data_IF_121569870021
#
_entry.id   IF_121569870021
#
_cell.length_a   1.000
_cell.length_b   1.000
_cell.length_c   1.000
_cell.angle_alpha   90.00
_cell.angle_beta   90.00
_cell.angle_gamma   90.00
#
_symmetry.space_group_name_H-M   'P 1'
#
loop_
_entity.id
_entity.type
_entity.pdbx_description
1 polymer ?
#
# COMPACT_ATOMS: atom_id res chain seq x y z
N UNK A 1 -1.74 11.87 -24.90
CA UNK A 1 -1.92 12.75 -23.86
C UNK A 1 -0.41 13.01 -22.97
N UNK A 2 0.02 13.94 -22.93
CA UNK A 2 1.51 13.88 -22.20
C UNK A 2 1.15 14.19 -21.05
N UNK A 3 1.81 13.50 -19.70
CA UNK A 3 1.17 13.79 -18.26
C UNK A 3 0.77 15.02 -17.76
N UNK A 4 1.35 16.29 -18.38
CA UNK A 4 0.68 17.10 -18.21
C UNK A 4 -0.76 17.55 -18.70
N UNK A 5 -1.43 17.01 -19.65
CA UNK A 5 -2.59 17.51 -20.47
C UNK A 5 -3.12 16.61 -19.24
N UNK A 6 -2.82 15.26 -18.81
CA UNK A 6 -3.83 14.38 -18.09
C UNK A 6 -3.94 15.04 -16.69
N UNK A 7 -2.85 15.63 -16.14
CA UNK A 7 -2.82 16.19 -14.99
C UNK A 7 -4.23 17.54 -14.88
N UNK A 8 -3.95 18.33 -15.97
CA UNK A 8 -4.58 18.87 -16.03
C UNK A 8 -6.25 18.99 -16.19
N UNK A 9 -6.70 17.46 -16.88
CA UNK A 9 -8.13 17.12 -17.59
C UNK A 9 -8.41 16.68 -16.25
N UNK A 10 -7.36 15.83 -15.46
CA UNK A 10 -7.78 15.99 -13.90
C UNK A 10 -8.46 16.72 -13.53
N UNK A 11 -7.48 17.93 -13.62
CA UNK A 11 -8.09 18.94 -12.41
C UNK A 11 -9.26 19.39 -12.76
N UNK A 12 -9.42 19.70 -14.08
CA UNK A 12 -10.70 20.39 -14.88
C UNK A 12 -12.15 19.55 -14.74
N UNK A 13 -11.70 18.10 -14.13
CA UNK A 13 -12.70 17.29 -13.83
C UNK A 13 -13.23 17.08 -12.31
N UNK A 14 -12.74 17.95 -11.16
CA UNK A 14 -13.33 17.57 -10.09
C UNK A 14 -14.27 18.86 -9.86
N UNK A 15 -14.90 18.47 -8.68
CA UNK A 15 -15.70 19.66 -7.98
C UNK A 15 -15.20 20.61 -7.29
N UNK A 16 -16.19 21.82 -7.83
CA UNK A 16 -15.61 22.99 -7.34
C UNK A 16 -15.20 22.94 -6.04
N UNK A 17 -15.80 22.09 -4.95
CA UNK A 17 -16.05 22.22 -3.73
C UNK A 17 -14.29 21.05 -3.21
N UNK A 18 -13.84 20.77 -3.83
CA UNK A 18 -12.24 19.91 -3.63
C UNK A 18 -11.38 20.69 -2.77
N UNK A 19 -10.81 20.08 -1.88
CA UNK A 19 -9.99 20.45 -1.25
C UNK A 19 -8.06 20.13 -2.09
N UNK A 20 -7.44 21.08 -1.45
CA UNK A 20 -6.32 20.73 -1.93
C UNK A 20 -5.62 19.09 -1.71
N UNK A 21 -6.18 18.77 -0.40
CA UNK A 21 -5.28 17.59 -0.12
C UNK A 21 -6.07 16.79 -1.25
N UNK A 22 -7.59 16.78 -1.27
CA UNK A 22 -7.84 15.66 -2.57
C UNK A 22 -7.32 15.93 -3.75
N UNK A 23 -6.90 16.84 -4.10
CA UNK A 23 -5.90 17.20 -5.73
C UNK A 23 -4.88 16.31 -5.34
N UNK A 24 -4.32 16.85 -4.78
CA UNK A 24 -2.87 16.51 -4.84
C UNK A 24 -2.74 14.48 -4.61
N UNK A 25 -4.16 14.36 -3.39
CA UNK A 25 -4.65 12.28 -3.62
C UNK A 25 -4.56 11.81 -4.88
N UNK A 26 -5.38 12.82 -5.71
CA UNK A 26 -5.75 12.45 -7.22
C UNK A 26 -4.76 12.51 -8.01
N UNK A 27 -3.68 13.43 -8.01
CA UNK A 27 -2.60 13.48 -8.38
C UNK A 27 -1.70 12.52 -7.97
N UNK A 28 -1.08 12.28 -6.81
CA UNK A 28 -0.71 10.92 -6.36
C UNK A 28 -1.45 9.84 -7.18
N UNK A 29 -2.60 9.51 -7.09
CA UNK A 29 -3.26 8.08 -7.65
C UNK A 29 -2.88 8.18 -9.57
N UNK A 30 -3.18 9.32 -10.37
CA UNK A 30 -2.61 9.58 -11.58
C UNK A 30 -1.60 8.75 -12.04
N UNK A 31 -0.44 9.66 -10.76
CA UNK A 31 1.00 8.68 -11.23
C UNK A 31 1.66 7.36 -10.44
N UNK A 32 0.48 6.64 -9.67
CA UNK A 32 0.76 5.36 -9.70
C UNK A 32 0.00 4.79 -10.98
N UNK A 33 -1.02 5.17 -11.43
CA UNK A 33 -1.77 4.46 -12.65
C UNK A 33 -0.55 4.21 -13.96
N UNK A 34 0.04 5.64 -13.94
CA UNK A 34 1.11 5.65 -14.84
C UNK A 34 2.46 4.90 -14.96
N UNK A 35 2.72 4.76 -13.45
CA UNK A 35 3.67 3.70 -13.47
C UNK A 35 3.36 2.46 -13.57
N UNK A 36 2.10 2.14 -12.74
CA UNK A 36 1.80 0.46 -13.36
C UNK A 36 1.32 0.03 -14.75
N UNK A 37 0.96 0.92 -15.56
CA UNK A 37 0.70 0.84 -17.17
C UNK A 37 2.19 0.88 -17.51
N UNK A 38 3.05 1.43 -17.09
CA UNK A 38 4.76 1.25 -17.56
C UNK A 38 5.36 -0.22 -17.28
N UNK A 39 4.64 -0.84 -15.99
CA UNK A 39 5.59 -1.49 -15.56
C UNK A 39 4.44 -2.53 -16.07
N UNK A 40 3.56 -3.15 -16.13
CA UNK A 40 2.82 -3.92 -16.79
C UNK A 40 2.89 -4.07 -18.58
N UNK A 41 3.41 -2.97 -19.27
CA UNK A 41 4.20 -2.93 -20.50
C UNK A 41 5.39 -4.08 -20.67
N UNK A 42 6.23 -3.27 -19.41
CA UNK A 42 7.54 -3.94 -19.29
C UNK A 42 7.78 -5.31 -18.95
N UNK A 43 6.77 -5.73 -18.59
CA UNK A 43 6.30 -7.22 -17.98
C UNK A 43 7.37 -7.37 -16.51
N UNK A 44 6.69 -5.94 -15.88
CA UNK A 44 7.38 -6.15 -14.34
C UNK A 44 6.09 -6.13 -13.45
N UNK A 45 5.53 -7.45 -13.56
CA UNK A 45 4.29 -8.01 -13.11
C UNK A 45 4.78 -9.69 -12.29
N UNK A 46 3.70 -10.23 -11.17
CA UNK A 46 4.15 -10.96 -10.65
C UNK A 46 2.63 -12.02 -10.70
N UNK A 47 2.86 -13.43 -11.13
CA UNK A 47 1.83 -13.85 -11.14
C UNK A 47 1.20 -14.14 -9.70
N UNK A 48 -0.61 -14.11 -9.86
CA UNK A 48 -1.59 -13.96 -8.88
C UNK A 48 -1.11 -15.23 -7.56
N UNK A 49 -0.87 -16.15 -8.13
CA UNK A 49 0.09 -17.30 -6.82
C UNK A 49 1.22 -16.71 -6.30
N UNK A 50 2.05 -16.41 -6.73
CA UNK A 50 3.19 -15.94 -6.12
C UNK A 50 3.00 -14.65 -5.36
N UNK A 51 1.73 -13.78 -5.88
CA UNK A 51 1.50 -12.78 -4.87
C UNK A 51 0.86 -13.20 -3.69
N UNK A 52 0.07 -13.83 -4.18
CA UNK A 52 -1.04 -14.95 -2.76
C UNK A 52 0.13 -14.99 -1.66
N UNK A 53 0.88 -16.19 -1.77
CA UNK A 53 1.90 -17.14 -1.12
C UNK A 53 2.82 -15.49 -0.72
N UNK A 54 3.21 -14.57 -1.27
CA UNK A 54 3.98 -13.45 -0.30
C UNK A 54 3.36 -12.65 0.78
N UNK A 55 1.92 -12.32 0.23
CA UNK A 55 1.43 -11.68 1.25
C UNK A 55 1.18 -12.17 2.24
N UNK A 56 0.74 -13.51 2.11
CA UNK A 56 0.84 -14.87 3.57
C UNK A 56 1.86 -14.40 4.15
N UNK A 57 3.24 -14.39 3.59
CA UNK A 57 4.08 -14.75 4.25
C UNK A 57 4.80 -13.36 5.27
N UNK A 58 4.34 -12.55 4.06
CA UNK A 58 4.23 -10.83 5.02
C UNK A 58 3.15 -10.21 6.00
N UNK A 59 1.98 -11.21 6.04
CA UNK A 59 0.79 -11.16 7.46
C UNK A 59 1.56 -11.98 8.44
N UNK A 60 2.22 -13.32 8.13
CA UNK A 60 2.52 -13.89 9.25
C UNK A 60 3.79 -13.21 10.01
N UNK A 61 4.73 -12.91 9.14
CA UNK A 61 6.11 -11.87 9.62
C UNK A 61 5.31 -10.93 10.73
N UNK A 62 4.23 -10.05 10.32
CA UNK A 62 4.19 -8.86 10.86
C UNK A 62 3.17 -9.47 12.48
N UNK A 63 2.56 -10.57 12.31
CA UNK A 63 2.31 -11.31 13.74
C UNK A 63 3.19 -11.46 14.52
N UNK A 64 4.20 -12.32 14.00
CA UNK A 64 5.48 -12.74 15.08
C UNK A 64 5.85 -11.28 15.57
N UNK A 65 6.05 -9.99 14.73
CA UNK A 65 6.61 -9.03 15.63
C UNK A 65 5.52 -8.42 16.21
N UNK A 66 4.36 -8.14 16.17
CA UNK A 66 3.48 -8.35 16.75
C UNK A 66 3.73 -8.47 18.38
N UNK A 67 3.56 -9.70 18.11
CA UNK A 67 3.72 -10.52 19.66
C UNK A 67 5.02 -11.12 20.23
N UNK A 68 6.26 -10.74 19.26
CA UNK A 68 7.70 -10.51 19.91
C UNK A 68 7.63 -8.98 20.78
N UNK A 69 6.23 -7.73 20.27
CA UNK A 69 7.34 -6.54 20.93
C UNK A 69 5.69 -6.62 22.12
N UNK A 70 4.72 -7.31 22.05
CA UNK A 70 3.88 -7.65 23.02
C UNK A 70 4.28 -8.42 24.62
N UNK A 71 5.33 -9.10 24.03
CA UNK A 71 6.13 -9.86 24.88
C UNK A 71 7.26 -9.48 25.31
N UNK A 72 8.05 -8.15 24.79
CA UNK A 72 9.12 -7.18 25.29
C UNK A 72 8.35 -5.99 26.50
N UNK A 73 7.26 -5.71 26.31
CA UNK A 73 6.25 -4.68 26.98
C UNK A 73 5.70 -5.40 27.84
N UNK A 74 5.46 -6.84 28.31
CA UNK A 74 4.83 -7.12 29.51
C UNK A 74 6.09 -6.83 30.44
N UNK A 75 6.11 -6.35 31.85
CA UNK A 75 6.84 -6.44 32.96
C UNK A 75 6.50 -7.85 33.82
N UNK A 76 5.69 -8.78 33.41
CA UNK A 76 5.51 -10.06 33.82
C UNK A 76 5.64 -11.04 32.84
N UNK A 77 7.52 -11.26 32.59
CA UNK A 77 7.77 -12.38 31.78
C UNK A 77 7.20 -13.57 32.79
N UNK A 78 7.44 -14.55 31.86
CA UNK A 78 7.70 -15.70 32.04
C UNK A 78 7.02 -16.82 33.40
N UNK A 79 6.10 -16.55 33.75
CA UNK A 79 5.00 -17.68 34.48
C UNK A 79 3.97 -18.28 34.42
N UNK A 80 3.94 -19.67 34.08
CA UNK A 80 2.41 -20.29 34.18
C UNK A 80 1.69 -19.90 33.08
N UNK A 81 2.14 -20.66 31.94
CA UNK A 81 0.94 -21.93 30.86
C UNK A 81 1.68 -23.21 30.94
N UNK A 82 1.64 -24.08 32.08
CA UNK A 82 0.89 -25.56 32.19
C UNK A 82 0.39 -25.74 33.04
N UNK A 83 -1.06 -26.12 32.61
CA UNK A 83 -1.73 -26.65 33.21
C UNK A 83 -2.58 -28.20 32.52
#
# INVERSE_FOLDING_TARGET
>A
MSSKEKAISLIQNLDDDVSIDDVIDRLYLLRKIELGIVQADTGDVMEHDAFMDELEAEDAQQLDLLDATIARRSPFGARSYRA
#
